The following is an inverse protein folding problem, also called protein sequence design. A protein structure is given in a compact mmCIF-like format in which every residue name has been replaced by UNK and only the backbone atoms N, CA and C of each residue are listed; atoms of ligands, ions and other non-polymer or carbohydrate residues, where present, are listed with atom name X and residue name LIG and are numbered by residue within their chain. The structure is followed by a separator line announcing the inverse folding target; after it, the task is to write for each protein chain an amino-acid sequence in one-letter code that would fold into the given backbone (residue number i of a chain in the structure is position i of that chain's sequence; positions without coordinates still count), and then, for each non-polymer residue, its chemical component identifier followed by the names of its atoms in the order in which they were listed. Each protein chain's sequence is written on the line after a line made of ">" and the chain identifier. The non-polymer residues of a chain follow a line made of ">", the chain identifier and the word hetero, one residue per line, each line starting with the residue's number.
data_IF_670821863773
#
_entry.id   IF_670821863773
#
_cell.length_a   1.000
_cell.length_b   1.000
_cell.length_c   1.000
_cell.angle_alpha   90.00
_cell.angle_beta   90.00
_cell.angle_gamma   90.00
#
_symmetry.space_group_name_H-M   'P 1'
#
loop_
_entity.id
_entity.type
_entity.pdbx_description
1 polymer ?
#
# COMPACT_ATOMS: atom_id res chain seq x y z
N UNK A 1 21.94 -22.46 -9.05
CA UNK A 1 21.07 -23.01 -10.66
C UNK A 1 20.48 -21.78 -10.47
N UNK A 2 20.81 -20.89 -11.96
CA UNK A 2 20.38 -19.21 -11.90
C UNK A 2 18.64 -19.27 -13.06
N UNK A 3 17.93 -18.96 -13.31
CA UNK A 3 16.94 -18.63 -14.03
C UNK A 3 16.07 -19.41 -14.48
N UNK A 4 14.56 -18.78 -13.64
CA UNK A 4 13.26 -19.01 -13.62
C UNK A 4 12.40 -17.59 -13.69
N UNK A 5 12.70 -16.30 -13.34
CA UNK A 5 12.41 -15.50 -13.49
C UNK A 5 12.60 -14.15 -13.83
N UNK A 6 13.57 -13.75 -14.73
CA UNK A 6 14.33 -12.92 -14.57
C UNK A 6 13.64 -11.96 -16.17
N UNK A 7 13.15 -12.69 -16.55
CA UNK A 7 12.25 -12.06 -18.26
C UNK A 7 10.72 -11.56 -17.71
N UNK A 8 10.09 -12.08 -16.22
CA UNK A 8 9.12 -11.80 -15.68
C UNK A 8 9.05 -10.17 -15.02
N UNK A 9 10.52 -9.78 -14.49
CA UNK A 9 10.78 -8.18 -14.47
C UNK A 9 10.59 -7.68 -15.59
N UNK A 10 11.08 -7.88 -16.57
CA UNK A 10 10.72 -7.02 -17.80
C UNK A 10 9.71 -6.75 -18.26
N UNK A 11 8.73 -7.58 -18.00
CA UNK A 11 7.40 -7.13 -18.44
C UNK A 11 6.83 -5.94 -18.33
N UNK A 12 6.53 -5.07 -18.18
CA UNK A 12 5.80 -3.95 -17.88
C UNK A 12 4.20 -4.19 -18.04
N UNK A 13 3.44 -3.70 -16.99
CA UNK A 13 2.14 -3.39 -16.96
C UNK A 13 1.36 -2.84 -19.02
N UNK A 14 1.96 -2.02 -19.12
CA UNK A 14 1.97 -1.62 -20.76
C UNK A 14 1.99 -2.58 -21.53
N UNK A 15 3.34 -3.23 -21.44
CA UNK A 15 3.17 -4.69 -22.19
C UNK A 15 2.14 -5.94 -22.38
N UNK A 16 1.54 -6.24 -21.21
CA UNK A 16 0.94 -7.25 -21.16
C UNK A 16 -0.65 -6.17 -21.44
N UNK A 17 -0.94 -5.08 -21.53
CA UNK A 17 -2.13 -5.16 -21.70
C UNK A 17 -2.32 -5.08 -23.24
N UNK A 18 -1.33 -4.46 -23.70
CA UNK A 18 -1.13 -4.69 -25.69
C UNK A 18 -1.62 -6.42 -26.08
N UNK A 19 -0.82 -7.22 -24.90
CA UNK A 19 -1.00 -8.97 -25.23
C UNK A 19 -2.59 -8.84 -25.15
N UNK A 20 -3.08 -8.38 -24.13
CA UNK A 20 -4.21 -8.89 -23.30
C UNK A 20 -5.45 -8.37 -24.80
N UNK A 21 -5.26 -6.94 -25.00
CA UNK A 21 -5.79 -6.36 -26.10
C UNK A 21 -5.66 -7.10 -27.38
N UNK A 22 -4.71 -7.82 -27.83
CA UNK A 22 -4.82 -8.76 -28.70
C UNK A 22 -5.24 -9.80 -28.51
N UNK A 23 -4.99 -10.35 -27.49
CA UNK A 23 -5.99 -11.69 -27.54
C UNK A 23 -7.81 -11.31 -26.89
N UNK A 24 -8.24 -10.43 -26.39
CA UNK A 24 -9.29 -9.88 -26.92
C UNK A 24 -10.13 -9.81 -27.83
N UNK A 25 -9.07 -9.11 -28.85
CA UNK A 25 -9.62 -8.94 -30.24
C UNK A 25 -9.62 -10.70 -30.90
N UNK A 26 -9.02 -11.69 -30.75
CA UNK A 26 -8.93 -12.13 -31.01
C UNK A 26 -10.44 -13.36 -30.79
N UNK A 27 -10.68 -13.14 -29.85
CA UNK A 27 -11.92 -14.19 -28.74
C UNK A 27 -12.82 -13.97 -29.50
N UNK A 28 -13.98 -14.71 -29.76
CA UNK A 28 -15.08 -14.89 -30.08
C UNK A 28 -16.22 -13.83 -29.39
N UNK A 29 -16.01 -14.01 -27.87
CA UNK A 29 -16.53 -13.14 -27.14
C UNK A 29 -16.13 -11.77 -26.71
N UNK A 30 -14.51 -11.66 -27.43
CA UNK A 30 -14.27 -9.85 -27.26
C UNK A 30 -14.03 -9.81 -25.55
N UNK A 31 -14.24 -10.66 -24.60
CA UNK A 31 -14.35 -10.38 -23.34
C UNK A 31 -13.15 -10.33 -22.84
N UNK A 32 -12.75 -9.00 -22.24
CA UNK A 32 -11.48 -8.63 -21.98
C UNK A 32 -11.05 -9.39 -20.18
N UNK A 33 -12.57 -10.17 -19.77
CA UNK A 33 -11.87 -10.66 -18.69
C UNK A 33 -11.53 -11.82 -18.82
N UNK A 34 -11.86 -12.61 -20.22
CA UNK A 34 -11.62 -14.14 -20.68
C UNK A 34 -10.07 -13.53 -21.54
N UNK A 35 -9.75 -12.61 -21.84
CA UNK A 35 -8.44 -12.27 -22.40
C UNK A 35 -7.12 -12.42 -21.21
N UNK A 36 -7.90 -11.98 -20.21
CA UNK A 36 -6.81 -11.69 -18.89
C UNK A 36 -6.50 -13.00 -18.48
N UNK A 37 -7.69 -14.08 -18.58
CA UNK A 37 -6.87 -15.20 -17.78
C UNK A 37 -6.19 -15.70 -18.66
N UNK A 38 -6.45 -16.08 -19.70
CA UNK A 38 -5.33 -16.53 -20.73
C UNK A 38 -3.89 -15.94 -20.56
N UNK A 39 -3.89 -14.79 -21.00
CA UNK A 39 -2.05 -13.75 -20.72
C UNK A 39 -1.84 -14.37 -19.25
N UNK A 40 -2.42 -14.77 -17.90
CA UNK A 40 -1.82 -14.77 -16.84
C UNK A 40 -1.74 -16.45 -16.90
N UNK A 41 -2.62 -17.32 -17.63
CA UNK A 41 -2.00 -18.41 -17.56
C UNK A 41 -1.04 -18.53 -18.36
N UNK A 42 -1.00 -17.77 -19.18
CA UNK A 42 0.64 -17.71 -20.36
C UNK A 42 1.53 -17.61 -19.51
N UNK A 43 1.30 -16.59 -18.44
CA UNK A 43 2.33 -15.94 -17.68
C UNK A 43 3.02 -16.61 -16.56
N UNK A 44 2.04 -17.43 -15.80
CA UNK A 44 2.17 -18.39 -15.47
C UNK A 44 2.99 -19.36 -15.09
N UNK A 45 2.72 -20.02 -16.27
CA UNK A 45 3.05 -21.15 -17.14
C UNK A 45 4.28 -21.55 -17.43
N UNK A 46 4.88 -20.40 -17.88
CA UNK A 46 5.77 -19.94 -19.20
C UNK A 46 7.34 -20.04 -17.95
N UNK A 47 8.39 -20.53 -18.21
CA UNK A 47 9.55 -20.19 -18.46
C UNK A 47 10.54 -19.36 -18.63
N UNK A 48 10.15 -18.99 -19.64
CA UNK A 48 10.94 -18.43 -20.87
C UNK A 48 10.01 -17.24 -21.59
N UNK A 49 10.76 -15.86 -22.12
CA UNK A 49 10.21 -14.97 -22.31
C UNK A 49 8.76 -15.41 -23.69
N UNK A 50 10.04 -16.29 -24.70
CA UNK A 50 9.59 -17.23 -25.83
C UNK A 50 8.66 -18.02 -25.50
N UNK A 51 8.40 -18.97 -24.50
CA UNK A 51 7.12 -19.57 -23.90
C UNK A 51 5.70 -18.95 -23.57
N UNK A 52 6.19 -17.39 -23.08
CA UNK A 52 5.22 -16.77 -22.66
C UNK A 52 4.34 -16.23 -24.00
N UNK A 53 5.17 -15.53 -24.71
CA UNK A 53 4.99 -15.07 -26.35
C UNK A 53 4.37 -16.05 -26.90
N UNK A 54 4.44 -17.55 -27.38
CA UNK A 54 3.81 -18.27 -27.75
C UNK A 54 2.47 -18.73 -27.01
N UNK A 55 2.44 -18.95 -25.84
CA UNK A 55 1.26 -18.96 -24.89
C UNK A 55 0.22 -18.09 -25.32
N UNK A 56 0.24 -16.71 -25.08
CA UNK A 56 -0.18 -15.72 -25.67
C UNK A 56 -0.58 -15.72 -27.43
N UNK A 57 -0.59 -16.52 -28.05
CA UNK A 57 -0.81 -16.73 -29.38
C UNK A 57 -2.33 -17.54 -29.58
N UNK A 58 -3.33 -16.94 -30.19
CA UNK A 58 -4.09 -17.80 -30.74
C UNK A 58 -4.10 -19.70 -31.02
N UNK A 59 -4.03 -20.67 -30.26
CA UNK A 59 -4.05 -21.89 -31.24
C UNK A 59 -5.68 -22.57 -31.17
N UNK A 60 -6.00 -22.71 -31.83
CA UNK A 60 -6.80 -23.82 -32.28
C UNK A 60 -7.29 -25.04 -31.61
N UNK A 61 -8.18 -25.21 -30.30
CA UNK A 61 -8.84 -26.40 -29.58
C UNK A 61 -7.90 -27.70 -29.99
N UNK A 62 -7.48 -27.88 -29.17
CA UNK A 62 -8.13 -29.42 -28.11
C UNK A 62 -7.44 -29.45 -26.53
N UNK A 63 -8.30 -30.20 -26.36
CA UNK A 63 -9.06 -30.60 -24.85
C UNK A 63 -8.01 -31.84 -24.54
N UNK A 64 -7.29 -31.66 -23.22
CA UNK A 64 -7.58 -33.00 -22.02
C UNK A 64 -6.69 -32.18 -20.58
N UNK A 65 -7.06 -32.92 -19.27
CA UNK A 65 -6.39 -32.79 -18.47
C UNK A 65 -5.27 -33.74 -17.54
N UNK A 66 -4.53 -32.96 -16.57
CA UNK A 66 -3.79 -34.48 -15.66
C UNK A 66 -4.18 -33.99 -14.44
N UNK A 67 -3.32 -34.55 -13.20
CA UNK A 67 -4.11 -34.83 -11.98
C UNK A 67 -3.85 -34.36 -11.18
N UNK A 68 -4.00 -34.04 -10.07
CA UNK A 68 -3.96 -33.71 -8.68
C UNK A 68 -2.84 -34.43 -7.72
N UNK A 69 -1.79 -33.84 -6.99
CA UNK A 69 -1.34 -33.83 -6.19
C UNK A 69 -0.14 -32.51 -5.57
N UNK A 70 -0.58 -32.75 -4.34
CA UNK A 70 -0.22 -31.73 -3.05
C UNK A 70 0.76 -32.67 -2.78
N UNK A 71 1.84 -32.38 -2.52
CA UNK A 71 2.88 -32.85 -0.96
C UNK A 71 2.83 -30.98 0.35
N UNK A 72 2.07 -30.83 1.25
CA UNK A 72 1.87 -30.29 2.24
C UNK A 72 3.84 -29.95 3.09
N UNK A 73 4.22 -29.19 2.39
CA UNK A 73 5.43 -28.75 3.72
C UNK A 73 5.18 -27.75 4.70
N UNK A 74 5.18 -28.15 5.83
CA UNK A 74 5.28 -27.76 7.20
C UNK A 74 6.72 -27.49 8.10
N UNK A 75 7.20 -26.76 7.28
CA UNK A 75 8.46 -26.25 8.69
C UNK A 75 8.04 -26.16 10.27
N UNK A 76 8.44 -26.75 11.13
CA UNK A 76 7.62 -26.94 12.33
C UNK A 76 8.89 -26.12 12.68
N UNK A 77 8.54 -24.91 13.43
CA UNK A 77 9.16 -23.98 14.12
C UNK A 77 9.37 -24.87 15.39
N UNK A 78 11.00 -25.26 15.54
CA UNK A 78 11.49 -25.30 16.95
C UNK A 78 11.16 -24.03 17.57
N UNK A 79 10.68 -24.32 19.10
CA UNK A 79 10.85 -23.07 20.01
C UNK A 79 11.89 -23.20 20.84
N UNK A 80 13.56 -22.86 20.40
CA UNK A 80 13.96 -22.18 20.95
C UNK A 80 14.23 -21.15 21.76
N UNK A 81 14.06 -21.23 22.98
CA UNK A 81 13.48 -20.10 24.16
C UNK A 81 14.52 -19.32 24.67
N UNK A 82 15.70 -18.90 23.83
CA UNK A 82 16.33 -17.76 23.55
C UNK A 82 16.08 -17.00 22.52
N UNK A 83 15.74 -16.05 23.04
CA UNK A 83 15.91 -14.72 21.99
C UNK A 83 17.17 -14.22 21.32
N UNK A 84 17.15 -13.28 19.86
CA UNK A 84 18.33 -13.41 18.92
C UNK A 84 18.59 -12.23 19.72
N UNK A 85 20.25 -12.00 19.56
CA UNK A 85 21.18 -10.85 19.67
C UNK A 85 20.87 -10.03 18.86
N UNK A 86 20.77 -8.48 18.91
CA UNK A 86 21.20 -7.52 17.80
C UNK A 86 22.15 -6.55 18.57
N UNK A 87 23.07 -6.64 17.78
CA UNK A 87 24.48 -5.76 18.60
C UNK A 87 24.46 -5.71 19.96
N UNK A 88 24.30 -4.63 21.13
CA UNK A 88 24.05 -5.00 22.36
C UNK A 88 22.41 -5.27 23.16
N UNK A 89 21.70 -5.99 22.44
CA UNK A 89 20.51 -5.88 22.54
C UNK A 89 20.78 -7.51 22.83
N UNK A 90 20.16 -7.86 23.48
CA UNK A 90 20.37 -9.37 24.09
C UNK A 90 18.27 -10.06 23.92
N UNK A 91 18.61 -11.44 23.70
CA UNK A 91 17.00 -11.58 23.85
C UNK A 91 16.15 -10.80 23.47
N UNK A 92 16.13 -10.54 22.23
CA UNK A 92 15.44 -9.56 21.50
C UNK A 92 14.29 -10.98 21.06
N UNK A 93 12.89 -10.53 20.77
CA UNK A 93 11.80 -11.51 20.16
C UNK A 93 10.86 -10.90 18.94
N UNK A 94 11.13 -11.88 17.81
CA UNK A 94 10.33 -11.39 16.79
C UNK A 94 8.82 -10.45 16.85
N UNK A 95 8.88 -9.62 16.52
CA UNK A 95 7.36 -8.98 16.36
C UNK A 95 6.88 -8.59 15.07
N UNK A 96 7.57 -8.49 13.69
CA UNK A 96 7.20 -8.24 12.19
C UNK A 96 8.42 -8.59 11.46
N UNK A 97 7.94 -9.39 10.26
CA UNK A 97 8.56 -9.62 9.29
C UNK A 97 8.18 -8.95 7.64
N UNK A 98 9.00 -7.79 7.05
CA UNK A 98 8.27 -7.12 5.77
C UNK A 98 9.47 -7.42 4.89
N UNK A 99 9.40 -7.36 3.90
CA UNK A 99 9.87 -7.36 2.60
C UNK A 99 11.15 -7.16 2.31
N UNK A 100 11.48 -6.04 3.17
CA UNK A 100 12.98 -4.80 3.38
C UNK A 100 13.36 -5.05 4.93
N UNK A 101 12.99 -5.38 5.92
CA UNK A 101 12.82 -5.90 7.39
C UNK A 101 12.12 -6.60 8.12
N UNK A 102 13.10 -7.21 9.29
CA UNK A 102 12.57 -7.44 9.89
C UNK A 102 12.46 -7.10 11.21
N UNK A 103 11.66 -6.63 12.10
CA UNK A 103 11.28 -5.77 13.64
C UNK A 103 11.53 -6.71 15.04
N UNK A 104 12.06 -6.06 15.70
CA UNK A 104 12.43 -7.43 17.30
C UNK A 104 11.95 -6.19 17.79
N UNK A 105 11.51 -6.89 19.05
CA UNK A 105 11.36 -6.39 20.16
C UNK A 105 12.57 -6.38 21.39
N UNK A 106 12.86 -5.17 22.29
CA UNK A 106 13.55 -5.77 23.14
C UNK A 106 13.42 -6.58 24.01
N UNK A 107 14.33 -7.22 25.00
CA UNK A 107 14.36 -7.44 26.15
C UNK A 107 13.07 -7.09 26.88
N UNK A 108 13.91 -5.77 27.12
CA UNK A 108 13.30 -5.12 28.31
C UNK A 108 12.16 -4.31 27.93
N UNK A 109 11.40 -4.85 26.66
CA UNK A 109 10.13 -4.79 25.88
C UNK A 109 9.47 -3.06 25.73
N UNK A 110 10.46 -2.18 25.99
CA UNK A 110 10.32 -0.69 25.76
C UNK A 110 11.22 -0.42 24.19
N UNK A 111 12.09 -0.98 23.55
CA UNK A 111 11.98 -0.50 22.37
C UNK A 111 11.79 -2.12 20.73
N UNK A 112 11.52 -1.20 19.94
CA UNK A 112 11.36 -1.64 18.67
C UNK A 112 12.45 -1.71 17.72
N UNK A 113 13.17 -2.65 17.44
CA UNK A 113 14.40 -2.95 16.48
C UNK A 113 13.96 -2.73 15.27
N UNK A 114 13.97 -2.35 13.70
CA UNK A 114 13.96 -2.36 12.78
C UNK A 114 15.49 -3.39 12.08
N UNK A 115 15.45 -3.95 12.15
CA UNK A 115 16.54 -4.95 11.26
C UNK A 115 16.67 -4.68 9.79
N UNK A 116 17.33 -4.02 8.91
CA UNK A 116 17.26 -4.36 7.32
C UNK A 116 17.71 -5.80 7.01
N UNK A 117 16.77 -6.18 6.03
CA UNK A 117 17.55 -7.56 5.31
C UNK A 117 17.74 -7.76 3.89
N UNK A 118 17.38 -6.72 3.16
CA UNK A 118 17.11 -6.82 1.60
C UNK A 118 18.86 -6.45 1.31
N UNK A 119 19.03 -7.34 0.46
CA UNK A 119 20.80 -7.31 0.41
C UNK A 119 20.75 -6.14 -1.01
N UNK A 120 19.75 -6.10 -1.80
CA UNK A 120 19.41 -5.39 -2.84
C UNK A 120 18.64 -4.01 -2.31
N UNK A 121 18.53 -2.96 -3.15
CA UNK A 121 17.94 -1.50 -3.20
C UNK A 121 16.78 -2.35 -4.19
N UNK A 122 15.66 -2.23 -3.67
CA UNK A 122 14.60 -1.98 -3.58
C UNK A 122 13.65 -0.94 -3.69
N UNK A 123 13.76 -0.79 -4.81
CA UNK A 123 12.88 0.72 -5.18
C UNK A 123 11.65 0.78 -4.45
N UNK A 124 11.11 2.03 -3.87
CA UNK A 124 11.76 3.29 -3.60
C UNK A 124 12.07 2.91 -2.64
N UNK A 125 12.37 1.99 -1.41
CA UNK A 125 12.97 1.64 -0.11
C UNK A 125 14.35 2.08 -0.30
N UNK A 126 14.75 2.68 0.49
CA UNK A 126 15.99 3.56 0.65
C UNK A 126 16.30 3.56 2.44
N UNK A 127 16.68 2.81 3.08
CA UNK A 127 17.20 2.94 4.78
C UNK A 127 18.41 4.14 5.52
N UNK A 128 19.13 4.30 4.45
CA UNK A 128 19.50 5.64 4.27
C UNK A 128 19.30 7.03 4.59
N UNK A 129 18.04 7.30 3.34
CA UNK A 129 17.43 7.85 3.35
C UNK A 129 16.47 8.04 4.57
N UNK A 130 15.64 7.14 4.48
CA UNK A 130 14.87 6.68 5.66
C UNK A 130 15.11 7.33 7.25
N UNK A 131 16.36 6.89 7.55
CA UNK A 131 17.23 7.52 8.23
C UNK A 131 17.62 9.12 8.54
N UNK A 132 17.85 9.47 7.52
CA UNK A 132 17.63 11.47 7.50
C UNK A 132 16.46 11.76 7.27
N UNK A 133 15.85 11.26 6.85
CA UNK A 133 14.19 11.66 7.01
C UNK A 133 13.74 11.58 8.47
N UNK A 134 13.90 10.82 8.98
CA UNK A 134 13.42 10.33 10.63
C UNK A 134 14.28 11.48 11.56
N UNK A 135 15.54 11.87 11.20
CA UNK A 135 16.29 12.54 12.10
C UNK A 135 15.67 13.54 12.27
N UNK A 136 14.45 14.45 11.22
CA UNK A 136 14.00 15.52 10.94
C UNK A 136 12.89 15.78 11.77
N UNK A 137 12.42 14.51 11.99
CA UNK A 137 10.92 14.40 12.41
C UNK A 137 10.55 14.43 13.69
N UNK A 138 9.33 14.99 14.20
CA UNK A 138 9.27 15.24 15.62
C UNK A 138 8.22 14.37 16.05
N UNK A 139 7.68 14.11 17.35
CA UNK A 139 5.90 13.90 17.46
C UNK A 139 5.36 14.65 16.62
N UNK A 140 4.07 14.13 16.68
CA UNK A 140 3.32 12.81 16.50
C UNK A 140 3.94 11.66 15.34
N UNK A 141 4.81 12.09 14.90
CA UNK A 141 5.79 10.79 13.94
C UNK A 141 6.87 9.95 15.45
N UNK A 142 6.83 8.70 14.66
CA UNK A 142 7.70 8.07 16.08
C UNK A 142 9.21 8.62 15.75
N UNK A 143 9.77 8.43 17.05
CA UNK A 143 10.80 8.73 17.27
C UNK A 143 12.31 7.89 16.80
N UNK A 144 13.11 7.94 16.10
CA UNK A 144 14.23 7.44 15.85
C UNK A 144 15.18 7.33 17.07
N UNK A 145 15.35 6.64 17.68
CA UNK A 145 16.33 6.24 18.92
C UNK A 145 17.98 6.39 18.85
N UNK A 146 18.33 5.52 18.15
CA UNK A 146 19.54 5.59 17.31
C UNK A 146 19.58 4.60 16.58
N UNK A 147 20.92 4.08 15.91
CA UNK A 147 21.45 3.99 14.35
C UNK A 147 22.43 3.16 14.68
N UNK A 148 22.49 1.46 14.26
CA UNK A 148 23.66 1.54 14.35
C UNK A 148 23.72 -0.48 13.60
N UNK A 149 25.11 -1.06 13.56
CA UNK A 149 25.34 -1.88 12.80
C UNK A 149 25.37 -3.13 13.81
N UNK A 150 24.62 -4.03 13.58
CA UNK A 150 24.42 -5.60 14.53
C UNK A 150 25.97 -6.19 14.31
N UNK A 151 25.95 -7.61 14.63
CA UNK A 151 27.02 -8.37 14.55
C UNK A 151 27.25 -8.44 13.51
N UNK A 152 26.00 -8.85 12.23
CA UNK A 152 26.43 -8.95 11.24
C UNK A 152 26.92 -8.35 9.93
N UNK A 153 26.54 -7.14 10.70
CA UNK A 153 26.57 -5.80 9.67
C UNK A 153 25.91 -5.35 9.33
N UNK A 154 24.30 -6.05 9.62
CA UNK A 154 23.41 -5.00 9.10
C UNK A 154 22.83 -3.75 9.87
N UNK A 155 22.34 -3.05 9.41
CA UNK A 155 21.58 -1.74 9.71
C UNK A 155 20.87 -1.45 10.33
N UNK A 156 20.68 -1.18 11.69
CA UNK A 156 19.22 -1.11 12.79
C UNK A 156 19.17 -0.04 12.88
N UNK A 157 17.94 0.23 13.00
CA UNK A 157 17.14 1.62 13.38
C UNK A 157 16.43 0.95 14.84
N UNK A 158 16.56 1.93 15.70
CA UNK A 158 15.84 1.41 16.82
C UNK A 158 14.93 2.47 17.08
N UNK A 159 13.65 2.23 17.67
CA UNK A 159 12.48 3.36 17.62
C UNK A 159 11.94 2.95 19.37
N UNK A 160 10.88 3.54 20.04
CA UNK A 160 9.93 3.08 21.00
C UNK A 160 9.30 1.86 21.03
N UNK A 161 8.89 0.88 21.48
CA UNK A 161 7.67 -0.14 21.14
C UNK A 161 7.00 0.27 21.64
N UNK A 162 5.85 0.28 20.74
CA UNK A 162 4.44 0.31 20.73
C UNK A 162 3.88 -0.70 20.43
N UNK A 163 2.82 -1.10 22.01
CA UNK A 163 2.08 -2.11 21.06
C UNK A 163 0.65 -2.93 20.66
N UNK A 164 0.13 -1.60 19.87
CA UNK A 164 -0.38 -1.56 18.68
C UNK A 164 -0.08 -0.80 17.56
N UNK A 165 -0.90 -1.56 16.65
CA UNK A 165 -1.07 -0.94 15.40
C UNK A 165 -3.07 -0.63 15.21
N UNK A 166 -3.02 0.92 14.38
CA UNK A 166 -4.29 1.12 13.36
C UNK A 166 -5.17 -0.52 13.10
N UNK A 167 -4.17 -1.10 12.80
CA UNK A 167 -4.55 -2.33 12.05
C UNK A 167 -5.29 -3.68 12.91
N UNK A 168 -4.67 -3.32 14.10
CA UNK A 168 -5.06 -4.81 15.62
C UNK A 168 -6.20 -4.40 16.15
N UNK A 169 -6.53 -2.98 16.10
CA UNK A 169 -7.64 -2.46 16.30
C UNK A 169 -8.82 -2.22 15.29
N UNK A 170 -8.72 -2.38 14.14
CA UNK A 170 -9.85 -2.52 13.07
C UNK A 170 -9.69 -4.24 12.99
N UNK A 171 -9.13 -4.90 13.49
CA UNK A 171 -8.74 -6.73 13.28
C UNK A 171 -9.94 -7.19 14.40
N UNK A 172 -9.82 -6.39 15.61
CA UNK A 172 -10.27 -6.76 16.44
C UNK A 172 -12.11 -6.63 16.36
N UNK A 173 -11.96 -5.57 15.78
CA UNK A 173 -13.55 -4.60 15.49
C UNK A 173 -14.23 -5.70 14.61
N UNK A 174 -13.72 -6.59 13.73
CA UNK A 174 -14.55 -6.84 12.79
C UNK A 174 -14.53 -8.68 13.27
N UNK A 175 -13.74 -9.03 14.48
CA UNK A 175 -14.15 -10.43 14.77
C UNK A 175 -15.40 -10.28 15.95
N UNK A 176 -15.67 -9.33 16.62
CA UNK A 176 -16.57 -8.92 17.72
C UNK A 176 -17.79 -8.16 17.01
N UNK A 177 -19.00 -8.11 17.02
CA UNK A 177 -19.82 -7.35 16.48
C UNK A 177 -20.19 -6.57 17.81
N UNK A 178 -19.74 -6.56 19.19
CA UNK A 178 -19.36 -5.26 19.71
C UNK A 178 -18.43 -4.73 20.17
N UNK A 179 -17.31 -4.78 19.35
CA UNK A 179 -16.01 -3.71 19.61
C UNK A 179 -15.80 -3.02 18.85
N UNK A 180 -16.36 -2.52 17.82
CA UNK A 180 -16.26 -1.55 17.07
C UNK A 180 -15.54 -0.18 17.64
N UNK A 181 -14.77 0.61 16.86
CA UNK A 181 -13.94 1.61 17.36
C UNK A 181 -15.02 2.32 17.55
N UNK A 182 -14.72 3.23 19.08
CA UNK A 182 -15.70 3.94 19.61
C UNK A 182 -15.28 5.46 18.59
N UNK A 183 -16.47 6.36 18.22
CA UNK A 183 -16.50 7.56 17.61
C UNK A 183 -15.26 8.45 18.49
N UNK A 184 -14.97 9.07 19.64
CA UNK A 184 -13.81 9.65 20.16
C UNK A 184 -12.67 8.81 19.69
N UNK A 185 -12.78 7.54 20.31
CA UNK A 185 -10.94 6.61 19.77
C UNK A 185 -10.93 7.07 18.09
N UNK A 186 -11.85 7.05 17.56
CA UNK A 186 -11.36 7.36 15.90
C UNK A 186 -10.68 8.78 15.78
N UNK A 187 -11.76 9.79 15.86
CA UNK A 187 -11.23 10.99 15.91
C UNK A 187 -9.91 11.60 16.89
N UNK A 188 -9.66 11.05 18.16
CA UNK A 188 -8.49 10.91 18.46
C UNK A 188 -7.07 10.28 17.49
N UNK A 189 -7.62 9.56 17.23
CA UNK A 189 -6.16 8.52 16.17
C UNK A 189 -6.18 9.50 15.16
N UNK A 190 -7.20 9.58 14.36
CA UNK A 190 -7.07 10.66 13.02
C UNK A 190 -6.60 11.87 13.21
N UNK A 191 -6.81 12.22 14.20
CA UNK A 191 -5.84 13.88 14.30
C UNK A 191 -4.93 13.33 14.92
N UNK A 192 -4.22 13.02 15.68
CA UNK A 192 -2.86 12.63 15.55
C UNK A 192 -1.99 11.92 14.48
N UNK A 193 -2.66 11.43 13.59
CA UNK A 193 -2.22 11.12 12.17
C UNK A 193 -2.39 12.41 10.74
N UNK A 194 -3.35 13.25 11.23
CA UNK A 194 -3.19 14.77 10.44
C UNK A 194 -2.42 15.42 10.94
N UNK A 195 -2.11 15.64 12.21
CA UNK A 195 -1.16 16.15 12.99
C UNK A 195 0.09 15.98 12.36
N UNK A 196 0.75 14.34 12.37
CA UNK A 196 2.13 14.16 11.62
C UNK A 196 2.07 14.39 10.14
N UNK A 197 1.03 14.36 9.12
CA UNK A 197 1.27 14.40 7.92
C UNK A 197 1.06 15.67 7.92
N UNK A 198 0.42 16.97 8.69
CA UNK A 198 0.78 18.26 8.56
C UNK A 198 1.96 18.72 8.71
N UNK A 199 2.52 17.98 9.74
CA UNK A 199 3.95 18.58 9.79
C UNK A 199 4.94 17.66 8.79
N UNK A 200 4.87 16.43 8.34
CA UNK A 200 5.93 16.19 7.13
C UNK A 200 5.93 16.94 5.73
N UNK A 201 4.52 17.22 5.61
CA UNK A 201 3.97 17.93 4.43
C UNK A 201 4.58 19.43 4.81
N UNK A 202 4.81 19.67 5.53
CA UNK A 202 5.32 21.66 5.44
C UNK A 202 6.51 21.45 5.34
N UNK A 203 7.43 20.09 5.37
CA UNK A 203 8.50 20.50 4.87
C UNK A 203 8.94 19.22 3.58
N UNK A 204 7.96 19.51 2.99
CA UNK A 204 7.51 18.97 1.30
C UNK A 204 7.81 17.15 1.27
N UNK A 205 7.57 16.48 2.76
CA UNK A 205 8.00 15.23 2.81
C UNK A 205 6.79 14.34 2.38
N UNK A 206 7.08 13.53 1.65
CA UNK A 206 5.52 12.28 1.24
C UNK A 206 5.83 11.27 1.68
N UNK A 207 4.88 10.87 2.19
CA UNK A 207 4.89 9.50 2.90
C UNK A 207 4.82 8.31 2.34
N UNK A 208 3.88 8.47 1.32
CA UNK A 208 3.88 7.28 0.02
C UNK A 208 3.59 5.83 0.38
N UNK A 209 3.04 5.67 2.27
CA UNK A 209 2.66 4.45 2.40
C UNK A 209 1.58 4.44 3.66
N UNK A 210 1.08 5.38 3.65
CA UNK A 210 -0.20 5.33 4.39
C UNK A 210 -1.26 4.53 4.52
N UNK A 211 -1.39 3.65 5.70
CA UNK A 211 -2.26 2.36 5.90
C UNK A 211 -2.46 2.07 7.53
N UNK A 212 -3.18 1.54 7.83
CA UNK A 212 -3.53 1.07 8.98
C UNK A 212 -2.00 0.45 10.39
N UNK A 213 -1.35 -0.13 9.40
CA UNK A 213 -0.35 -0.77 9.97
C UNK A 213 1.13 0.46 10.32
N UNK A 214 1.17 1.33 9.47
CA UNK A 214 1.88 2.59 9.69
C UNK A 214 1.37 3.57 10.96
N UNK A 215 0.44 3.44 11.34
CA UNK A 215 -0.70 4.16 12.54
C UNK A 215 0.19 3.17 13.87
N UNK A 216 0.79 3.48 14.32
CA UNK A 216 1.31 2.91 15.85
C UNK A 216 0.49 3.60 17.16
N UNK A 217 -0.05 2.66 18.10
CA UNK A 217 -0.56 3.25 19.27
C UNK A 217 0.09 2.92 20.48
N UNK A 218 0.29 3.56 21.68
CA UNK A 218 1.19 3.22 22.90
C UNK A 218 -0.03 2.52 23.64
N UNK A 219 -1.06 3.14 23.67
CA UNK A 219 -2.63 2.06 24.17
C UNK A 219 -3.76 2.31 23.42
N UNK A 220 -4.63 1.81 23.72
CA UNK A 220 -5.92 1.53 22.64
C UNK A 220 -6.43 2.76 22.46
N UNK A 221 -6.12 4.01 23.60
CA UNK A 221 -6.65 5.15 23.99
C UNK A 221 -5.50 6.38 22.70
N UNK A 222 -4.59 6.13 22.45
CA UNK A 222 -3.47 6.25 22.25
C UNK A 222 -2.40 7.05 23.02
N UNK A 223 -1.67 7.68 22.63
CA UNK A 223 -1.36 8.43 21.85
C UNK A 223 -0.72 8.22 20.12
N UNK A 224 -1.56 8.00 19.26
CA UNK A 224 -1.09 7.89 17.78
C UNK A 224 0.07 8.12 17.01
N UNK A 225 1.03 7.44 16.72
CA UNK A 225 2.46 8.23 15.90
C UNK A 225 2.28 7.29 14.79
N UNK A 226 2.57 8.30 13.52
CA UNK A 226 2.98 7.79 12.29
C UNK A 226 4.74 7.41 12.31
N UNK A 227 4.60 6.06 11.41
CA UNK A 227 5.31 5.24 11.27
C UNK A 227 5.81 4.48 10.07
N UNK A 228 6.70 4.33 9.85
CA UNK A 228 6.94 3.49 8.47
C UNK A 228 7.79 4.18 7.02
N UNK A 229 8.83 4.73 7.47
CA UNK A 229 9.16 6.02 6.08
C UNK A 229 10.37 5.66 5.36
N UNK A 230 10.14 4.13 5.03
CA UNK A 230 10.75 3.42 4.10
C UNK A 230 11.26 4.11 3.35
N UNK A 231 9.28 4.00 2.34
CA UNK A 231 9.11 4.15 1.19
C UNK A 231 8.98 5.97 0.91
N UNK A 232 9.26 7.25 2.03
CA UNK A 232 9.05 8.31 2.37
C UNK A 232 9.84 9.32 0.90
N UNK A 233 9.42 10.10 -0.15
CA UNK A 233 10.52 11.22 -0.80
C UNK A 233 10.64 12.41 0.20
N UNK A 234 11.77 12.72 0.20
CA UNK A 234 12.05 14.23 0.37
C UNK A 234 12.88 15.13 -0.87
N UNK A 235 12.47 16.56 -0.56
CA UNK A 235 12.49 17.10 -1.78
C UNK A 235 14.40 17.33 -1.67
N UNK A 236 14.95 17.39 -0.75
CA UNK A 236 16.86 17.23 -0.68
C UNK A 236 16.94 15.85 -1.01
N UNK A 237 16.70 15.02 -0.13
CA UNK A 237 17.29 13.43 0.40
C UNK A 237 16.62 12.57 -0.94
N UNK A 238 15.64 13.00 -1.61
CA UNK A 238 15.23 12.30 -2.70
C UNK A 238 15.76 12.71 -4.04
N UNK A 239 15.92 13.99 -4.60
CA UNK A 239 15.58 14.45 -5.87
C UNK A 239 16.64 14.05 -6.62
N UNK A 240 17.97 13.72 -6.32
CA UNK A 240 18.80 13.41 -6.99
C UNK A 240 18.98 11.94 -7.60
N UNK A 241 18.14 11.14 -6.71
CA UNK A 241 18.31 9.60 -7.31
C UNK A 241 16.62 9.71 -7.92
N UNK A 242 15.63 10.42 -7.35
CA UNK A 242 13.84 10.26 -8.16
C UNK A 242 13.80 11.59 -7.93
N UNK A 243 13.89 12.03 -9.05
CA UNK A 243 13.33 13.78 -9.75
C UNK A 243 12.04 14.04 -9.13
N UNK A 244 11.57 15.44 -8.70
CA UNK A 244 10.09 15.70 -8.31
C UNK A 244 9.05 15.25 -9.43
N UNK A 245 9.59 15.21 -10.85
CA UNK A 245 9.05 14.87 -12.43
C UNK A 245 8.94 13.61 -12.27
N UNK A 246 9.87 12.86 -11.83
CA UNK A 246 9.96 11.14 -12.28
C UNK A 246 9.75 10.44 -11.19
N UNK A 247 9.03 10.58 -10.12
CA UNK A 247 8.75 9.87 -9.16
C UNK A 247 8.14 8.21 -9.50
N UNK A 248 9.11 7.34 -8.19
CA UNK A 248 8.33 5.80 -8.63
C UNK A 248 7.31 5.86 -8.19
N UNK A 249 6.63 5.09 -8.96
CA UNK A 249 4.92 4.84 -9.03
C UNK A 249 4.46 3.53 -8.13
N UNK A 250 5.58 2.73 -7.80
CA UNK A 250 5.23 1.74 -7.11
C UNK A 250 5.13 1.61 -5.41
N UNK A 251 4.43 2.56 -5.13
CA UNK A 251 4.11 2.88 -3.66
C UNK A 251 2.82 3.07 -3.14
N UNK A 252 2.21 2.93 -1.97
CA UNK A 252 1.16 2.57 -1.33
C UNK A 252 0.51 1.25 -1.74
N UNK A 253 0.04 0.87 -0.21
CA UNK A 253 -0.14 -0.69 0.15
C UNK A 253 -1.51 -1.01 -0.48
N UNK A 254 -2.23 -1.80 -1.20
CA UNK A 254 -3.43 -2.23 -1.47
C UNK A 254 -4.41 -0.94 -1.55
N UNK A 255 -5.78 -1.15 -0.96
CA UNK A 255 -6.68 -0.38 -1.16
C UNK A 255 -6.56 1.25 -0.60
N UNK A 256 -5.17 1.76 -0.23
CA UNK A 256 -4.94 2.87 0.24
C UNK A 256 -4.37 3.82 -1.15
N UNK A 257 -4.05 3.28 -1.98
CA UNK A 257 -3.29 3.36 -3.07
C UNK A 257 -4.06 4.69 -4.22
N UNK A 258 -3.45 5.87 -4.16
CA UNK A 258 -4.33 6.76 -5.42
C UNK A 258 -4.17 7.34 -6.23
N UNK A 259 -5.42 7.57 -7.14
CA UNK A 259 -5.98 7.15 -8.46
C UNK A 259 -4.89 7.50 -9.21
N UNK A 260 -4.18 8.47 -8.65
CA UNK A 260 -3.27 9.50 -10.01
C UNK A 260 -1.93 8.19 -10.08
N UNK A 261 -1.68 7.64 -9.12
CA UNK A 261 -0.51 6.78 -9.05
C UNK A 261 -0.51 5.32 -9.95
N UNK A 262 -2.25 5.07 -9.81
CA UNK A 262 -2.43 3.87 -10.69
C UNK A 262 -2.77 4.47 -12.03
N UNK A 263 -2.66 5.71 -12.56
CA UNK A 263 -2.83 5.72 -13.93
C UNK A 263 -1.18 6.43 -14.13
N UNK A 264 -0.05 6.48 -13.61
CA UNK A 264 1.24 6.91 -13.69
C UNK A 264 1.53 7.88 -13.90
N UNK A 265 0.74 8.89 -13.30
CA UNK A 265 1.38 10.20 -12.63
C UNK A 265 2.86 10.04 -11.78
N UNK A 266 4.07 10.38 -12.60
CA UNK A 266 5.29 10.76 -11.96
C UNK A 266 5.20 11.85 -11.61
N UNK A 267 4.17 12.85 -11.04
CA UNK A 267 4.72 14.28 -10.57
C UNK A 267 3.53 14.37 -9.41
N UNK A 268 2.98 13.03 -8.44
CA UNK A 268 2.55 13.36 -7.88
C UNK A 268 2.60 14.08 -6.55
N UNK A 269 2.02 14.12 -5.85
CA UNK A 269 2.42 15.45 -4.89
C UNK A 269 1.93 14.38 -3.33
N UNK A 270 2.22 15.45 -2.31
CA UNK A 270 1.66 14.83 -0.86
C UNK A 270 -0.12 14.28 -1.14
N UNK A 271 -0.46 15.20 -2.15
CA UNK A 271 -2.01 14.43 -1.64
C UNK A 271 -2.11 12.80 -1.68
N UNK A 272 -1.49 11.96 -2.21
CA UNK A 272 -1.77 10.81 -2.31
C UNK A 272 -1.51 9.87 -0.69
N UNK A 273 -0.84 11.10 -0.13
CA UNK A 273 -1.13 10.56 1.39
C UNK A 273 -2.52 10.84 1.93
N UNK A 274 -2.97 12.34 1.49
CA UNK A 274 -4.45 12.33 1.69
C UNK A 274 -5.48 11.42 1.46
N UNK A 275 -5.37 11.12 0.22
CA UNK A 275 -5.90 9.75 -0.60
C UNK A 275 -6.42 8.44 0.49
N UNK A 276 -4.60 8.31 0.56
CA UNK A 276 -4.70 7.25 2.01
C UNK A 276 -5.32 7.15 2.77
N UNK A 277 -5.03 8.40 3.77
CA UNK A 277 -5.44 8.49 5.04
C UNK A 277 -7.10 8.71 4.91
N UNK A 278 -7.92 9.12 4.21
CA UNK A 278 -9.21 9.41 3.71
C UNK A 278 -9.93 7.98 3.58
N UNK A 279 -9.10 6.78 2.80
CA UNK A 279 -9.71 5.57 2.72
C UNK A 279 -9.73 4.58 3.83
N UNK A 280 -8.44 5.50 4.92
CA UNK A 280 -8.03 4.52 6.06
C UNK A 280 -9.66 4.76 7.51
N UNK A 281 -9.91 6.48 6.84
CA UNK A 281 -10.65 6.88 8.00
C UNK A 281 -12.05 6.08 7.59
N UNK A 282 -12.31 5.85 6.18
CA UNK A 282 -13.52 5.06 5.47
C UNK A 282 -13.92 3.91 6.17
N UNK A 283 -12.83 3.20 6.10
CA UNK A 283 -12.72 1.86 6.96
C UNK A 283 -12.96 1.77 8.33
N UNK A 284 -12.22 2.97 9.27
CA UNK A 284 -12.22 2.91 10.41
C UNK A 284 -13.52 3.40 11.09
N UNK A 285 -14.18 3.49 10.47
CA UNK A 285 -15.69 4.48 10.37
C UNK A 285 -16.77 3.55 10.64
N UNK A 286 -16.69 2.23 9.33
CA UNK A 286 -17.50 1.25 8.79
C UNK A 286 -17.92 0.35 10.10
N UNK A 287 -18.63 -0.13 10.22
CA UNK A 287 -19.36 -1.28 11.43
C UNK A 287 -19.66 -2.37 10.65
N UNK A 288 -19.34 -3.75 10.59
CA UNK A 288 -17.47 -3.89 11.08
C UNK A 288 -16.74 -3.37 10.18
N UNK A 289 -15.77 -2.57 10.41
CA UNK A 289 -14.30 -2.04 9.94
C UNK A 289 -14.40 -2.95 8.58
N UNK A 290 -14.10 -2.06 7.27
CA UNK A 290 -13.72 -2.65 6.10
C UNK A 290 -12.99 -1.77 4.91
N UNK A 291 -12.58 -2.03 3.84
CA UNK A 291 -11.58 -1.55 3.03
C UNK A 291 -12.64 -0.52 2.32
N UNK A 292 -12.85 0.49 1.93
CA UNK A 292 -13.05 1.61 1.13
C UNK A 292 -13.04 0.72 -0.46
N UNK A 293 -11.99 0.53 -0.73
CA UNK A 293 -12.10 0.25 -2.15
C UNK A 293 -10.93 -1.46 -1.59
N UNK A 294 -11.77 -2.41 -2.38
CA UNK A 294 -11.51 -3.22 -2.53
C UNK A 294 -9.94 -3.75 -3.56
N UNK A 295 -9.10 -4.50 -3.20
CA UNK A 295 -7.61 -5.00 -3.59
C UNK A 295 -7.63 -6.03 -3.12
N UNK A 296 -8.60 -6.89 -4.46
CA UNK A 296 -8.74 -8.33 -4.29
C UNK A 296 -7.02 -9.41 -3.94
N UNK A 297 -6.93 -9.85 -3.72
CA UNK A 297 -5.55 -11.03 -3.39
C UNK A 297 -6.01 -11.86 -4.28
N UNK A 298 -5.44 -11.64 -5.81
CA UNK A 298 -4.55 -12.44 -6.25
C UNK A 298 -2.85 -11.94 -6.76
N UNK A 299 -2.53 -13.07 -5.47
CA UNK A 299 -0.67 -12.71 -5.18
C UNK A 299 -0.22 -11.76 -5.83
N UNK A 300 0.58 -11.16 -4.50
CA UNK A 300 1.68 -10.01 -5.11
C UNK A 300 2.18 -9.57 -6.62
N UNK A 301 1.33 -8.62 -6.29
CA UNK A 301 1.73 -7.26 -7.70
C UNK A 301 -0.04 -7.94 -8.64
N UNK A 302 -0.96 -8.19 -8.43
CA UNK A 302 -2.08 -8.76 -9.42
C UNK A 302 -3.35 -8.10 -8.24
N UNK A 303 -3.89 -6.57 -8.48
CA UNK A 303 -4.32 -6.14 -9.45
C UNK A 303 -4.77 -4.76 -9.37
N UNK A 304 -3.73 -3.73 -9.94
CA UNK A 304 -3.82 -2.44 -10.06
C UNK A 304 -5.36 -2.14 -10.81
N UNK A 305 -5.86 -2.72 -12.35
CA UNK A 305 -6.87 -2.92 -12.36
C UNK A 305 -8.14 -2.99 -11.36
N UNK A 306 -7.96 -4.28 -11.15
CA UNK A 306 -9.76 -4.20 -10.16
C UNK A 306 -8.98 -2.99 -9.23
N UNK A 307 -8.00 -2.68 -8.58
CA UNK A 307 -8.50 -1.51 -7.76
C UNK A 307 -8.97 -0.74 -8.45
N UNK A 308 -8.43 0.36 -9.74
CA UNK A 308 -9.10 0.79 -10.41
C UNK A 308 -10.55 0.97 -10.81
N UNK A 309 -11.33 -0.35 -11.09
CA UNK A 309 -12.79 -1.12 -11.14
C UNK A 309 -13.31 -0.98 -9.77
N UNK A 310 -12.70 -1.14 -8.58
CA UNK A 310 -13.12 -0.85 -7.52
C UNK A 310 -13.59 0.43 -6.90
N UNK A 311 -12.38 1.65 -7.05
CA UNK A 311 -12.30 2.96 -7.29
C UNK A 311 -13.97 3.80 -7.78
N UNK A 312 -13.45 2.62 -9.21
CA UNK A 312 -14.83 3.81 -10.13
C UNK A 312 -16.10 2.99 -9.72
N UNK A 313 -16.39 1.61 -9.28
CA UNK A 313 -17.55 1.42 -8.79
C UNK A 313 -17.79 1.87 -7.48
N UNK A 314 -17.13 2.55 -6.94
CA UNK A 314 -17.86 3.29 -5.07
C UNK A 314 -17.64 4.67 -6.01
N UNK A 315 -16.91 5.44 -6.53
CA UNK A 315 -17.11 6.86 -6.52
C UNK A 315 -17.40 7.60 -7.88
N UNK A 316 -17.56 6.32 -8.72
CA UNK A 316 -18.30 6.61 -10.42
C UNK A 316 -16.94 6.64 -11.14
N UNK A 317 -16.96 6.67 -12.48
CA UNK A 317 -16.04 6.74 -13.67
C UNK A 317 -15.63 8.13 -13.91
N UNK A 318 -14.91 8.44 -13.44
CA UNK A 318 -13.86 10.21 -13.61
C UNK A 318 -14.67 10.57 -15.29
N UNK A 319 -14.35 12.30 -14.99
CA UNK A 319 -14.65 12.76 -16.10
C UNK A 319 -13.43 13.88 -16.02
N UNK A 320 -13.56 14.45 -17.48
CA UNK A 320 -12.97 15.44 -17.75
C UNK A 320 -13.13 16.57 -16.58
N UNK A 321 -14.33 16.79 -16.10
CA UNK A 321 -14.85 17.92 -15.71
C UNK A 321 -14.52 17.62 -14.13
N UNK A 322 -14.83 16.18 -13.47
CA UNK A 322 -14.29 15.62 -11.98
C UNK A 322 -12.91 15.13 -11.77
N UNK A 323 -11.98 15.23 -12.87
CA UNK A 323 -10.40 15.04 -12.59
C UNK A 323 -9.70 15.82 -13.93
N UNK A 324 -9.64 17.18 -13.90
CA UNK A 324 -8.96 17.21 -15.05
C UNK A 324 -7.59 17.69 -14.99
N UNK A 325 -6.89 17.19 -14.28
CA UNK A 325 -5.30 16.86 -14.36
C UNK A 325 -5.20 15.73 -15.52
N UNK A 326 -5.93 14.63 -14.96
CA UNK A 326 -6.16 13.09 -16.10
C UNK A 326 -5.59 13.45 -17.21
N UNK A 327 -6.15 14.65 -17.85
CA UNK A 327 -6.23 14.87 -19.21
C UNK A 327 -4.62 14.82 -19.72
N UNK A 328 -4.18 15.35 -18.71
CA UNK A 328 -2.19 15.17 -19.37
C UNK A 328 -1.85 13.86 -18.93
N UNK A 329 -2.10 13.16 -18.43
CA UNK A 329 -1.66 11.55 -18.25
C UNK A 329 -1.68 11.30 -19.29
N UNK A 330 -0.16 10.31 -19.66
CA UNK A 330 -0.02 9.07 -20.76
C UNK A 330 -1.27 8.42 -20.80
N UNK A 331 -1.85 8.06 -19.56
CA UNK A 331 -2.99 6.67 -20.03
C UNK A 331 -4.41 7.94 -19.45
N UNK A 332 -5.01 8.16 -20.12
CA UNK A 332 -6.34 8.85 -19.61
C UNK A 332 -7.32 7.87 -19.23
N UNK A 333 -8.19 8.48 -18.27
CA UNK A 333 -8.78 7.51 -17.41
C UNK A 333 -10.34 7.54 -18.31
N UNK A 334 -10.98 8.41 -19.15
CA UNK A 334 -11.85 8.93 -19.86
C UNK A 334 -12.48 7.82 -20.80
N UNK A 335 -11.99 7.09 -21.45
CA UNK A 335 -12.04 6.23 -22.23
C UNK A 335 -12.43 5.05 -22.25
N UNK A 336 -13.28 4.70 -21.27
CA UNK A 336 -13.48 3.33 -20.89
C UNK A 336 -14.99 3.23 -21.14
N UNK A 337 -14.93 1.73 -21.58
CA UNK A 337 -16.11 0.91 -22.13
C UNK A 337 -17.15 0.63 -21.50
N UNK A 338 -16.91 0.91 -19.71
CA UNK A 338 -18.12 0.60 -18.95
C UNK A 338 -17.95 1.79 -18.00
N UNK A 339 -18.84 2.80 -17.91
CA UNK A 339 -18.82 3.77 -17.08
C UNK A 339 -20.21 3.47 -15.95
N UNK A 340 -19.49 3.84 -14.78
CA UNK A 340 -20.32 4.21 -13.12
C UNK A 340 -20.78 5.01 -13.15
N UNK A 341 -21.90 5.33 -12.59
CA UNK A 341 -22.47 6.61 -12.35
C UNK A 341 -21.85 7.36 -10.98
N UNK A 342 -22.00 8.52 -10.83
CA UNK A 342 -21.55 9.07 -9.58
C UNK A 342 -22.36 8.37 -8.16
N UNK A 343 -21.57 8.34 -7.01
CA UNK A 343 -22.58 7.93 -5.83
C UNK A 343 -22.55 8.94 -4.91
N UNK A 344 -23.59 9.22 -4.07
CA UNK A 344 -23.44 10.47 -3.19
C UNK A 344 -22.83 9.61 -2.25
N UNK A 345 -21.70 10.46 -1.12
CA UNK A 345 -21.13 9.64 0.39
C UNK A 345 -21.91 9.72 1.14
N UNK A 346 -23.57 9.45 1.26
CA UNK A 346 -24.63 8.72 1.59
C UNK A 346 -24.92 7.32 1.66
N UNK A 347 -24.49 7.63 0.25
CA UNK A 347 -24.79 5.90 0.01
C UNK A 347 -23.64 5.01 0.00
N UNK A 348 -22.60 5.99 -0.01
CA UNK A 348 -20.86 5.04 -0.15
C UNK A 348 -20.74 4.67 1.48
N UNK A 349 -21.17 5.51 2.37
CA UNK A 349 -21.15 5.25 4.02
C UNK A 349 -22.28 5.33 4.63
N UNK A 350 -23.21 4.46 4.52
CA UNK A 350 -24.41 4.65 5.37
C UNK A 350 -24.25 4.71 6.81
N UNK A 351 -25.20 5.11 7.49
CA UNK A 351 -25.50 5.16 8.84
C UNK A 351 -24.00 5.59 9.56
N UNK A 352 -23.30 6.41 9.13
CA UNK A 352 -21.75 7.06 9.50
C UNK A 352 -22.08 8.22 9.62
N UNK A 353 -21.23 9.12 10.74
CA UNK A 353 -21.64 10.54 11.31
C UNK A 353 -21.06 11.25 10.04
N UNK A 354 -22.24 12.83 10.40
CA UNK A 354 -21.90 13.44 9.11
C UNK A 354 -20.51 14.19 9.00
N UNK A 355 -19.72 14.32 10.42
CA UNK A 355 -18.73 14.83 10.38
C UNK A 355 -17.37 13.82 9.38
N UNK A 356 -17.51 12.18 9.97
CA UNK A 356 -16.94 11.88 9.34
C UNK A 356 -16.63 11.82 7.57
N UNK A 357 -17.77 11.20 7.48
CA UNK A 357 -18.90 11.52 6.24
C UNK A 357 -17.92 12.75 5.40
N UNK A 358 -18.51 13.65 6.15
CA UNK A 358 -17.41 15.01 5.43
C UNK A 358 -16.11 15.13 5.01
N UNK A 359 -15.45 14.64 6.46
CA UNK A 359 -14.24 14.31 6.17
C UNK A 359 -13.73 13.56 5.49
N UNK A 360 -14.02 12.44 5.37
CA UNK A 360 -13.87 11.30 3.87
C UNK A 360 -14.30 11.99 3.01
N UNK A 361 -15.10 12.29 2.28
CA UNK A 361 -15.50 13.00 0.61
C UNK A 361 -14.41 14.09 0.91
N UNK A 362 -13.71 15.12 1.68
CA UNK A 362 -13.06 16.03 1.27
C UNK A 362 -11.75 15.17 1.11
N UNK A 363 -11.41 14.33 1.87
CA UNK A 363 -9.77 13.55 1.18
C UNK A 363 -10.21 12.60 -0.06
N UNK A 364 -10.77 11.61 -0.27
CA UNK A 364 -11.22 11.13 -1.20
C UNK A 364 -11.63 11.55 -2.02
N UNK A 365 -10.69 12.44 -2.98
CA UNK A 365 -11.53 13.23 -4.82
C UNK A 365 -10.18 12.61 -5.77
N UNK A 366 -10.86 12.36 -6.51
CA UNK A 366 -10.31 12.31 -8.11
C UNK A 366 -9.05 13.33 -8.45
N UNK A 367 -9.81 14.64 -8.28
CA UNK A 367 -8.57 16.05 -8.56
C UNK A 367 -7.70 16.22 -7.11
N UNK A 368 -6.95 17.50 -7.43
CA UNK A 368 -5.92 17.46 -6.75
C UNK A 368 -6.46 18.23 -5.76
N UNK A 369 -7.46 18.63 -5.71
CA UNK A 369 -8.05 19.57 -4.17
C UNK A 369 -8.79 18.90 -3.54
N UNK A 370 -8.16 17.67 -3.12
CA UNK A 370 -7.87 16.76 -1.62
C UNK A 370 -7.61 17.84 -0.63
N UNK A 371 -8.69 17.67 0.48
CA UNK A 371 -8.14 18.62 1.92
C UNK A 371 -7.08 18.57 2.39
N UNK A 372 -6.28 19.13 2.78
CA UNK A 372 -5.01 19.30 3.65
C UNK A 372 -5.06 18.89 4.72
N UNK A 373 -4.14 17.97 5.53
CA UNK A 373 -4.07 17.85 6.70
C UNK A 373 -4.60 19.29 7.84
N UNK A 374 -4.38 20.69 7.41
CA UNK A 374 -4.28 21.41 7.62
C UNK A 374 -6.26 22.21 7.79
N UNK A 375 -6.49 21.59 6.74
CA UNK A 375 -8.42 21.95 6.00
C UNK A 375 -9.07 21.38 6.86
N UNK A 376 -8.46 19.97 7.19
CA UNK A 376 -9.63 18.78 7.61
C UNK A 376 -9.76 19.23 9.47
N UNK A 377 -8.10 19.48 9.92
CA UNK A 377 -8.12 19.82 11.28
C UNK A 377 -8.97 20.56 12.02
N UNK A 378 -9.14 21.63 11.30
CA UNK A 378 -10.20 23.14 11.38
C UNK A 378 -11.86 22.40 11.45
N UNK A 379 -12.43 21.58 11.51
CA UNK A 379 -13.94 20.91 11.51
C UNK A 379 -14.01 19.96 12.83
#
# INVERSE_FOLDING_TARGET
>A
MASSSAWKSGLSSVDRYEIISKISESLPSRDMSEAIAIEQAAYDNSSSREEYDSACQPKATTSSPPPSHSPTFSPALTESSSGIRIGSYLNCTPISEGITSEVFRSQSGDKALKVIVAHQNLEPHNPLREIKILQTLNPPCIPLLETFRDQEQRLVLTFPYMPLTLADLLDKGSSSSNSALEKAQIRSIFTDALNALQAIHKQGIIHRDIKPSAILLSSPSGPAYLSDFGTAWHPEFSSLSEPPTAKILDIGTGPYRAPEVLFGNKSYSAAVDMWALGAMLAEAVRSPPAPLFDSRPVHEDGNQLGLILSIFKTLGTPTPETWPEAKEFRVTPFELWTVFPPREWDVILPHVDAGFRDAVARLVRYDGSRASAEEVCRV
#
